data_IF_910547546905
#
_entry.id   IF_910547546905
#
_cell.length_a   1.000
_cell.length_b   1.000
_cell.length_c   1.000
_cell.angle_alpha   90.00
_cell.angle_beta   90.00
_cell.angle_gamma   90.00
#
_symmetry.space_group_name_H-M   'P 1'
#
loop_
_entity.id
_entity.type
_entity.pdbx_description
1 polymer ?
#
# COMPACT_ATOMS: atom_id res chain seq x y z
N UNK A 1 -2.52 -8.34 8.88
CA UNK A 1 -4.04 -7.62 8.51
C UNK A 1 -3.46 -8.16 6.82
N UNK A 2 -5.08 -8.20 6.47
CA UNK A 2 -4.86 -8.63 4.74
C UNK A 2 -4.81 -7.25 3.66
N UNK A 3 -4.29 -7.34 3.15
CA UNK A 3 -3.83 -5.65 2.38
C UNK A 3 -5.30 -4.99 2.32
N UNK A 4 -6.41 -5.90 1.03
CA UNK A 4 -7.42 -5.67 0.93
C UNK A 4 -8.66 -4.66 1.89
N UNK A 5 -8.19 -5.29 3.24
CA UNK A 5 -8.93 -4.67 3.70
C UNK A 5 -8.11 -3.32 4.17
N UNK A 6 -7.40 -3.55 4.74
CA UNK A 6 -6.57 -1.99 4.79
C UNK A 6 -6.19 -0.86 3.97
N UNK A 7 -6.03 -1.49 2.50
CA UNK A 7 -6.09 -0.53 1.18
C UNK A 7 -7.61 0.05 1.35
N UNK A 8 -9.14 -0.31 1.77
CA UNK A 8 -10.31 0.19 1.87
C UNK A 8 -10.42 1.24 3.31
N UNK A 9 -9.56 1.40 3.70
CA UNK A 9 -9.73 2.35 5.04
C UNK A 9 -9.19 3.49 4.23
N UNK A 10 -8.51 3.37 3.85
CA UNK A 10 -7.58 4.77 3.08
C UNK A 10 -7.93 6.01 2.82
N UNK A 11 -7.47 7.37 2.83
CA UNK A 11 -7.99 7.92 2.17
C UNK A 11 -7.81 8.19 0.46
N UNK A 12 -8.40 8.78 -0.10
CA UNK A 12 -7.80 8.97 -1.39
C UNK A 12 -8.44 10.48 -2.29
N UNK A 13 -8.10 10.94 -2.73
CA UNK A 13 -6.83 10.45 -3.60
C UNK A 13 -5.41 10.26 -2.34
N UNK A 14 -4.66 9.10 -2.75
CA UNK A 14 -3.10 9.52 -1.87
C UNK A 14 -2.41 8.61 -2.94
N UNK A 15 -0.96 8.75 -1.87
CA UNK A 15 0.34 8.17 -2.44
C UNK A 15 0.80 6.77 -1.58
N UNK A 16 0.94 5.59 -2.42
CA UNK A 16 1.86 4.77 -1.87
C UNK A 16 3.17 4.54 -2.09
N UNK A 17 3.89 4.48 -0.83
CA UNK A 17 5.42 4.07 -1.22
C UNK A 17 5.20 2.49 -0.78
N UNK A 18 5.40 2.04 -1.61
CA UNK A 18 5.51 0.18 -1.70
C UNK A 18 7.37 -0.20 -1.42
N UNK A 19 6.98 -1.71 -0.15
CA UNK A 19 8.16 -1.54 0.83
C UNK A 19 8.01 -3.35 0.45
N UNK A 20 9.11 -4.27 -0.02
CA UNK A 20 8.86 -5.95 0.46
C UNK A 20 9.66 -6.28 1.66
N UNK A 21 8.52 -6.58 2.73
CA UNK A 21 8.97 -6.82 3.80
C UNK A 21 8.84 -6.26 4.85
N UNK A 22 9.75 -5.12 4.95
CA UNK A 22 10.32 -3.91 5.76
C UNK A 22 9.91 -2.73 5.29
N UNK A 23 9.82 -1.65 5.66
CA UNK A 23 10.20 -0.52 5.47
C UNK A 23 11.20 0.05 5.89
N UNK A 24 12.03 0.08 4.70
CA UNK A 24 13.30 0.74 4.77
C UNK A 24 13.95 0.53 3.09
N UNK A 25 15.12 1.61 3.12
CA UNK A 25 15.60 1.80 1.46
C UNK A 25 15.86 0.66 0.43
N UNK A 26 15.85 -0.22 1.25
CA UNK A 26 16.97 -1.28 1.08
C UNK A 26 15.78 -2.23 0.29
N UNK A 27 14.42 -2.12 0.50
CA UNK A 27 13.57 -2.93 0.69
C UNK A 27 12.27 -2.13 -0.42
N UNK A 28 12.90 -0.80 -0.83
CA UNK A 28 11.82 0.15 -1.69
C UNK A 28 11.97 -0.81 -3.29
N UNK A 29 10.51 -0.94 -3.48
CA UNK A 29 9.69 -1.88 -4.72
C UNK A 29 9.52 -0.19 -5.74
N UNK A 30 8.91 0.84 -5.12
CA UNK A 30 8.20 1.83 -5.65
C UNK A 30 7.35 2.72 -5.54
N UNK A 31 6.90 3.79 -5.57
CA UNK A 31 5.56 4.58 -5.05
C UNK A 31 4.89 5.06 -6.48
N UNK A 32 3.41 4.83 -6.14
CA UNK A 32 2.15 5.33 -7.45
C UNK A 32 1.14 6.25 -6.19
N UNK A 33 0.87 7.21 -7.04
CA UNK A 33 -0.23 8.14 -6.73
C UNK A 33 -1.64 7.30 -7.31
N UNK A 34 -2.81 7.07 -6.19
CA UNK A 34 -4.07 6.08 -6.24
C UNK A 34 -5.22 6.90 -5.64
N UNK A 35 -5.87 6.56 -7.22
CA UNK A 35 -7.25 7.50 -6.91
C UNK A 35 -8.74 6.10 -6.21
N UNK A 36 -9.21 5.96 -5.60
CA UNK A 36 -10.23 4.87 -5.17
C UNK A 36 -10.56 3.50 -6.47
N UNK A 37 -10.78 3.94 -7.78
CA UNK A 37 -10.87 3.19 -8.48
C UNK A 37 -9.40 2.51 -8.84
N UNK A 38 -8.08 3.34 -8.69
CA UNK A 38 -7.01 2.64 -8.95
C UNK A 38 -6.08 1.85 -8.14
N UNK A 39 -7.09 1.79 -6.44
CA UNK A 39 -6.42 0.65 -5.65
C UNK A 39 -7.74 -0.69 -6.12
N UNK A 40 -8.53 -0.67 -6.35
CA UNK A 40 -9.44 -1.37 -7.14
C UNK A 40 -8.77 -2.30 -7.86
N UNK A 41 -7.98 -1.11 -8.71
CA UNK A 41 -7.10 -2.25 -9.85
C UNK A 41 -6.23 -3.17 -9.38
N UNK A 42 -5.41 -2.49 -8.34
CA UNK A 42 -4.32 -2.91 -7.13
C UNK A 42 -5.07 -4.10 -7.20
N UNK A 43 -5.80 -3.99 -6.34
CA UNK A 43 -6.37 -5.34 -5.59
C UNK A 43 -6.98 -6.52 -6.10
N UNK A 44 -7.26 -6.54 -7.60
CA UNK A 44 -7.18 -7.20 -8.61
C UNK A 44 -5.80 -7.65 -9.31
N UNK A 45 -5.00 -6.98 -8.88
CA UNK A 45 -3.63 -7.41 -9.59
C UNK A 45 -2.47 -8.03 -8.67
N UNK A 46 -2.86 -7.64 -7.75
CA UNK A 46 -2.26 -8.10 -6.58
C UNK A 46 -2.65 -9.43 -6.16
N UNK A 47 -2.53 -10.67 -5.99
CA UNK A 47 -2.77 -11.92 -5.43
C UNK A 47 -3.56 -11.66 -3.91
N UNK A 48 -4.71 -12.35 -3.72
CA UNK A 48 -4.99 -11.90 -2.92
C UNK A 48 -4.66 -12.31 -1.07
N UNK A 49 -3.21 -13.23 -1.42
CA UNK A 49 -2.74 -13.76 -0.43
C UNK A 49 -1.77 -12.17 0.11
N UNK A 50 -1.59 -11.66 -0.42
CA UNK A 50 -0.76 -10.52 0.38
C UNK A 50 -1.11 -9.76 1.81
N UNK A 51 -0.29 -9.95 2.74
CA UNK A 51 -0.67 -9.27 3.88
C UNK A 51 0.16 -7.77 4.20
N UNK A 52 -0.30 -6.92 4.61
CA UNK A 52 0.53 -5.75 4.90
C UNK A 52 1.25 -6.42 6.25
N UNK A 53 3.03 -6.18 6.43
CA UNK A 53 3.36 -6.53 7.03
C UNK A 53 3.62 -5.54 8.11
N UNK A 54 4.37 -4.20 7.62
CA UNK A 54 4.32 -2.48 8.34
C UNK A 54 3.79 -1.40 7.17
N UNK A 55 3.28 -1.13 8.14
CA UNK A 55 2.36 0.50 7.67
C UNK A 55 3.28 1.61 8.48
N UNK A 56 3.16 2.44 7.75
CA UNK A 56 3.64 4.02 8.51
C UNK A 56 2.91 5.35 7.75
N UNK A 57 2.04 5.96 8.37
CA UNK A 57 1.42 7.29 7.70
C UNK A 57 2.84 8.19 8.23
N UNK A 58 2.47 9.16 6.84
CA UNK A 58 3.69 10.25 6.82
C UNK A 58 2.54 11.24 6.53
N UNK A 59 1.68 11.54 5.83
CA UNK A 59 0.30 12.51 5.71
C UNK A 59 -0.95 11.78 5.70
N UNK A 60 -1.64 13.22 5.64
CA UNK A 60 -3.28 12.71 5.67
C UNK A 60 -3.15 11.56 4.18
N UNK A 61 -2.77 12.13 3.06
CA UNK A 61 -2.72 11.18 1.81
C UNK A 61 -0.87 10.62 1.44
N UNK A 62 -0.44 10.50 2.46
CA UNK A 62 1.08 9.84 2.16
C UNK A 62 1.40 8.51 2.88
N UNK A 63 0.98 7.36 2.60
CA UNK A 63 1.47 6.19 3.34
C UNK A 63 2.88 5.53 2.38
N UNK A 64 3.25 4.84 3.55
CA UNK A 64 4.31 3.95 3.74
C UNK A 64 3.66 2.11 3.85
N UNK A 65 3.99 1.40 3.00
CA UNK A 65 3.13 -0.10 3.30
C UNK A 65 4.05 -1.00 2.90
N UNK A 66 4.66 -2.47 3.79
CA UNK A 66 5.68 -2.82 3.56
C UNK A 66 4.55 -4.43 3.58
N UNK A 67 4.67 -5.26 2.12
CA UNK A 67 4.44 -6.52 1.79
C UNK A 67 4.66 -7.71 2.23
N UNK A 68 4.05 -9.00 1.93
CA UNK A 68 4.78 -10.20 1.88
C UNK A 68 4.51 -11.03 1.26
#
# INVERSE_FOLDING_TARGET
MRLEYFLQGLNYPCTIEWYCGKIDDENYIGSKKYTFSGINDVLENFEVVHFMYEFKQLSSTHYKIAIF
#
